data_IF_516237663512
#
_entry.id   IF_516237663512
#
_cell.length_a   1.000
_cell.length_b   1.000
_cell.length_c   1.000
_cell.angle_alpha   90.00
_cell.angle_beta   90.00
_cell.angle_gamma   90.00
#
_symmetry.space_group_name_H-M   'P 1'
#
loop_
_entity.id
_entity.type
_entity.pdbx_description
1 polymer ?
#
# COMPACT_ATOMS: atom_id res chain seq x y z
N UNK A 1 -27.69 -32.05 17.56
CA UNK A 1 -26.89 -32.77 16.78
C UNK A 1 -26.14 -32.32 15.58
N UNK A 2 -25.90 -30.83 15.67
CA UNK A 2 -25.33 -30.12 14.73
C UNK A 2 -23.64 -29.13 15.29
N UNK A 3 -23.48 -29.26 16.68
CA UNK A 3 -22.00 -28.53 16.84
C UNK A 3 -21.06 -29.67 17.49
N UNK A 4 -21.77 -31.10 17.35
CA UNK A 4 -20.70 -32.22 17.02
C UNK A 4 -20.27 -32.92 15.97
N UNK A 5 -20.79 -32.16 14.83
CA UNK A 5 -20.44 -33.00 13.38
C UNK A 5 -19.33 -31.63 12.97
N UNK A 6 -19.46 -30.82 13.26
CA UNK A 6 -18.84 -29.58 12.93
C UNK A 6 -17.55 -29.77 13.55
N UNK A 7 -16.95 -30.09 14.63
CA UNK A 7 -16.33 -30.43 15.41
C UNK A 7 -15.40 -31.63 14.88
N UNK A 8 -16.05 -33.08 14.31
CA UNK A 8 -16.13 -34.09 13.67
C UNK A 8 -15.26 -33.74 12.12
N UNK A 9 -16.10 -32.68 11.24
CA UNK A 9 -15.59 -32.40 10.48
C UNK A 9 -14.33 -31.73 10.37
N UNK A 10 -13.99 -31.02 11.37
CA UNK A 10 -13.12 -30.18 11.31
C UNK A 10 -11.23 -31.14 11.97
N UNK A 11 -11.55 -32.23 12.41
CA UNK A 11 -10.91 -33.15 12.99
C UNK A 11 -10.21 -34.10 11.70
N UNK A 12 -11.28 -34.22 10.68
CA UNK A 12 -11.23 -35.04 9.93
C UNK A 12 -10.41 -34.94 8.64
N UNK A 13 -10.88 -33.50 7.90
CA UNK A 13 -10.21 -32.69 7.27
C UNK A 13 -7.88 -32.07 7.29
N UNK A 14 -7.89 -32.32 9.14
CA UNK A 14 -6.54 -32.40 9.52
C UNK A 14 -6.21 -33.98 9.34
N UNK A 15 -6.68 -34.90 9.22
CA UNK A 15 -5.75 -36.06 8.64
C UNK A 15 -5.35 -36.93 7.59
N UNK A 16 -5.84 -35.87 6.38
CA UNK A 16 -5.80 -35.90 4.63
C UNK A 16 -4.14 -35.30 4.71
N UNK A 17 -2.97 -36.26 5.39
CA UNK A 17 -1.95 -36.76 4.87
C UNK A 17 -1.75 -37.08 3.41
N UNK A 18 -0.78 -35.68 2.62
CA UNK A 18 -0.97 -36.05 1.34
C UNK A 18 -0.44 -37.45 0.49
N UNK A 19 -0.98 -38.09 -0.10
CA UNK A 19 -0.22 -39.43 -0.35
C UNK A 19 1.70 -39.50 -1.01
N UNK A 20 1.25 -38.33 -1.10
CA UNK A 20 2.88 -37.96 -1.60
C UNK A 20 4.35 -37.82 -0.23
N UNK A 21 3.70 -37.32 0.90
CA UNK A 21 4.33 -37.29 2.23
C UNK A 21 4.11 -38.60 2.75
N UNK A 22 3.77 -39.81 2.48
CA UNK A 22 3.25 -41.01 2.62
C UNK A 22 4.54 -42.29 2.45
N UNK A 23 5.01 -41.71 1.00
CA UNK A 23 5.92 -41.98 0.04
C UNK A 23 7.26 -41.98 0.31
N UNK A 24 7.47 -40.80 0.76
CA UNK A 24 8.65 -40.12 1.56
C UNK A 24 8.98 -40.71 2.76
N UNK A 25 7.95 -40.79 3.58
CA UNK A 25 7.75 -41.31 4.92
C UNK A 25 8.75 -43.15 4.93
N UNK A 26 7.95 -43.59 3.52
CA UNK A 26 8.27 -45.35 3.15
C UNK A 26 10.00 -45.17 3.04
N UNK A 27 10.28 -44.41 2.12
CA UNK A 27 11.77 -44.35 1.71
C UNK A 27 12.49 -43.67 2.45
N UNK A 28 12.43 -42.84 3.84
CA UNK A 28 13.15 -42.40 5.02
C UNK A 28 13.13 -43.84 5.68
N UNK A 29 12.04 -44.84 5.82
CA UNK A 29 12.02 -46.17 6.61
C UNK A 29 12.91 -46.98 6.40
N UNK A 30 13.37 -47.24 5.05
CA UNK A 30 14.07 -47.82 4.25
C UNK A 30 15.51 -47.77 4.42
N UNK A 31 16.33 -46.31 4.90
CA UNK A 31 17.46 -46.25 5.36
C UNK A 31 17.95 -45.81 6.96
N UNK A 32 17.72 -46.18 7.75
CA UNK A 32 17.86 -46.18 9.38
C UNK A 32 18.73 -44.85 9.65
N UNK A 33 20.46 -45.40 9.22
CA UNK A 33 21.54 -44.85 9.49
C UNK A 33 21.33 -43.24 8.56
N UNK A 34 20.48 -43.11 7.64
CA UNK A 34 20.63 -41.48 7.26
C UNK A 34 19.90 -40.65 7.58
N UNK A 35 18.77 -40.85 8.95
CA UNK A 35 18.15 -40.03 9.52
C UNK A 35 18.90 -38.99 10.33
N UNK A 36 20.19 -39.24 10.95
CA UNK A 36 20.46 -38.01 11.34
C UNK A 36 20.73 -36.64 10.17
N UNK A 37 21.58 -36.96 9.36
CA UNK A 37 21.47 -36.27 8.24
C UNK A 37 20.88 -35.69 7.60
N UNK A 38 20.05 -36.49 7.40
CA UNK A 38 18.65 -36.08 6.43
C UNK A 38 17.57 -34.69 7.27
N UNK A 39 17.60 -35.35 8.75
CA UNK A 39 16.69 -34.03 9.58
C UNK A 39 17.41 -32.85 9.66
N UNK A 40 18.92 -32.96 10.03
CA UNK A 40 19.88 -31.55 10.10
C UNK A 40 19.06 -30.99 8.82
N UNK A 41 19.53 -31.08 7.83
CA UNK A 41 19.73 -30.65 6.53
C UNK A 41 18.62 -30.01 6.15
N UNK A 42 17.35 -30.27 6.32
CA UNK A 42 16.02 -30.09 5.98
C UNK A 42 15.99 -28.82 7.24
N UNK A 43 16.09 -29.12 8.08
CA UNK A 43 15.92 -28.14 9.64
C UNK A 43 16.65 -27.01 9.52
N UNK A 44 18.54 -26.98 8.49
CA UNK A 44 19.00 -25.96 8.52
C UNK A 44 18.84 -25.03 7.01
N UNK A 45 18.04 -26.04 6.01
CA UNK A 45 17.70 -25.50 4.82
C UNK A 45 16.45 -24.59 5.14
N UNK A 46 15.76 -25.59 5.83
CA UNK A 46 13.77 -24.08 6.34
C UNK A 46 14.44 -22.97 7.22
N UNK A 47 15.65 -23.04 7.91
CA UNK A 47 16.35 -21.85 9.00
C UNK A 47 16.60 -21.28 7.98
N UNK A 48 17.85 -21.46 7.09
CA UNK A 48 18.06 -20.62 6.00
C UNK A 48 17.41 -19.62 5.32
N UNK A 49 16.50 -20.59 4.72
CA UNK A 49 15.13 -19.96 3.90
C UNK A 49 14.08 -18.72 4.94
N UNK A 50 14.14 -19.09 5.96
CA UNK A 50 13.48 -18.46 7.19
C UNK A 50 14.25 -17.40 7.78
N UNK A 51 15.40 -17.22 7.62
CA UNK A 51 16.51 -15.97 7.82
C UNK A 51 16.75 -15.25 6.91
N UNK A 52 16.80 -15.67 5.67
CA UNK A 52 17.39 -14.97 4.47
C UNK A 52 15.58 -14.06 3.70
N UNK A 53 14.67 -14.91 4.06
CA UNK A 53 13.23 -14.25 4.07
C UNK A 53 12.85 -13.57 5.46
N UNK A 54 13.45 -13.77 6.63
CA UNK A 54 13.46 -12.78 7.64
C UNK A 54 14.53 -11.05 7.28
N UNK A 55 15.55 -11.64 6.81
CA UNK A 55 16.12 -10.25 6.13
C UNK A 55 15.50 -8.95 5.51
N UNK A 56 14.59 -8.29 6.54
CA UNK A 56 13.68 -7.54 5.68
C UNK A 56 14.53 -5.88 5.33
N UNK A 57 15.09 -5.40 4.73
CA UNK A 57 15.78 -4.02 4.61
C UNK A 57 14.66 -3.04 5.38
N UNK A 58 15.11 -2.68 6.98
CA UNK A 58 14.18 -2.17 7.59
C UNK A 58 13.98 -1.00 7.15
N UNK A 59 13.09 0.15 8.05
CA UNK A 59 12.51 1.18 7.91
C UNK A 59 13.29 1.51 7.85
N UNK A 60 13.89 3.30 7.02
CA UNK A 60 14.84 4.24 7.16
C UNK A 60 14.62 5.21 7.76
N UNK A 61 13.72 5.43 8.45
CA UNK A 61 13.31 6.96 9.06
C UNK A 61 14.17 6.87 10.20
N UNK A 62 14.49 7.61 10.98
CA UNK A 62 15.34 8.10 11.99
C UNK A 62 14.36 8.48 13.04
N UNK A 63 13.36 9.37 12.66
CA UNK A 63 12.43 9.75 13.23
C UNK A 63 11.20 8.54 14.01
N UNK A 64 11.00 7.64 12.83
CA UNK A 64 9.61 7.30 13.10
C UNK A 64 10.24 5.93 13.21
N UNK A 65 10.91 5.55 14.69
CA UNK A 65 11.16 4.10 15.11
C UNK A 65 10.20 3.63 16.24
N UNK A 66 9.47 4.34 16.87
CA UNK A 66 8.69 4.21 17.47
C UNK A 66 7.07 3.83 17.64
N UNK A 67 6.87 2.88 18.01
CA UNK A 67 5.14 2.85 17.96
C UNK A 67 4.26 2.50 18.91
N UNK A 68 2.57 3.03 18.74
CA UNK A 68 2.08 2.61 20.19
C UNK A 68 0.78 2.76 19.65
N UNK A 69 -0.43 2.89 20.96
CA UNK A 69 -1.26 2.70 19.98
C UNK A 69 -2.24 3.97 20.18
N UNK A 70 -1.36 5.19 20.55
CA UNK A 70 -2.42 6.29 20.37
C UNK A 70 -2.33 6.52 19.06
N UNK A 71 -3.68 7.78 19.07
CA UNK A 71 -4.04 7.45 17.79
C UNK A 71 -4.08 9.76 17.33
N UNK A 72 -3.45 9.99 16.41
CA UNK A 72 -4.04 11.21 15.69
C UNK A 72 -4.71 11.19 14.36
N UNK A 73 -5.70 12.00 13.77
CA UNK A 73 -6.32 11.84 12.70
C UNK A 73 -6.17 13.40 12.04
N UNK A 74 -5.41 13.49 11.11
CA UNK A 74 -5.36 14.69 10.29
C UNK A 74 -6.23 15.02 9.20
N UNK A 75 -6.63 15.95 8.55
CA UNK A 75 -7.10 15.90 7.05
C UNK A 75 -6.58 17.31 6.05
N UNK A 76 -6.65 16.35 5.05
CA UNK A 76 -6.13 17.31 3.81
C UNK A 76 -7.10 17.35 2.97
N UNK A 77 -7.57 18.26 2.04
CA UNK A 77 -8.31 18.31 1.03
C UNK A 77 -8.27 19.75 -0.18
N UNK A 78 -8.34 18.81 -1.12
CA UNK A 78 -7.36 19.59 -2.41
C UNK A 78 -8.51 19.26 -3.80
N UNK A 79 -8.60 20.38 -4.57
CA UNK A 79 -9.30 20.22 -6.49
C UNK A 79 -9.32 18.77 -6.79
N UNK A 80 -10.12 17.73 -7.02
CA UNK A 80 -10.11 16.84 -7.28
C UNK A 80 -9.37 16.96 -9.24
N UNK A 81 -10.33 17.55 -9.80
CA UNK A 81 -9.60 18.02 -11.13
C UNK A 81 -8.23 18.47 -11.35
N UNK A 82 -7.98 19.27 -10.49
CA UNK A 82 -6.71 20.00 -10.18
C UNK A 82 -5.32 19.06 -10.42
N UNK A 83 -5.25 18.14 -8.97
CA UNK A 83 -4.35 17.42 -9.02
C UNK A 83 -4.01 16.44 -10.04
N UNK A 84 -5.57 15.92 -10.40
CA UNK A 84 -5.67 14.99 -11.77
C UNK A 84 -5.02 15.47 -12.73
N UNK A 85 -4.88 16.99 -13.13
CA UNK A 85 -4.42 17.73 -14.75
C UNK A 85 -3.33 17.71 -14.30
N UNK A 86 -2.98 18.30 -12.99
CA UNK A 86 -1.67 18.05 -12.76
C UNK A 86 -0.40 16.86 -13.06
N UNK A 87 -1.35 15.91 -12.45
CA UNK A 87 -0.88 14.56 -12.96
C UNK A 87 -0.43 14.24 -14.15
N UNK A 88 -1.38 14.83 -14.78
CA UNK A 88 -1.38 14.12 -16.50
C UNK A 88 -0.64 15.03 -16.92
N UNK A 89 -0.32 16.14 -16.94
CA UNK A 89 0.28 17.02 -17.61
C UNK A 89 2.11 16.31 -17.22
N UNK A 90 2.34 16.37 -15.80
CA UNK A 90 3.78 15.51 -15.62
C UNK A 90 3.61 14.34 -16.31
N UNK A 91 2.88 13.57 -17.23
CA UNK A 91 2.71 12.16 -17.66
C UNK A 91 2.89 10.83 -16.47
N UNK A 92 2.05 10.87 -15.48
CA UNK A 92 1.86 10.36 -14.61
C UNK A 92 0.19 10.40 -14.68
N UNK A 93 0.09 9.45 -12.79
CA UNK A 93 -1.70 9.20 -12.73
C UNK A 93 -1.89 9.96 -11.53
N UNK A 94 -2.93 10.23 -10.79
CA UNK A 94 -2.95 10.76 -9.77
C UNK A 94 -2.86 9.72 -8.37
N UNK A 95 -2.07 8.95 -8.38
CA UNK A 95 -1.31 7.87 -7.47
C UNK A 95 -0.17 8.38 -7.37
N UNK A 96 0.57 8.74 -8.35
CA UNK A 96 1.97 9.61 -8.57
C UNK A 96 1.98 10.82 -7.75
N UNK A 97 0.94 11.07 -8.22
CA UNK A 97 0.70 13.33 -7.47
C UNK A 97 1.28 12.55 -6.22
N UNK A 98 0.03 11.55 -6.16
CA UNK A 98 0.01 11.42 -4.06
C UNK A 98 1.26 11.00 -3.68
N UNK A 99 1.59 9.82 -4.12
CA UNK A 99 2.81 9.43 -3.34
C UNK A 99 3.91 10.26 -3.04
N UNK A 100 3.61 11.12 -4.44
CA UNK A 100 5.26 12.02 -4.53
C UNK A 100 5.08 13.06 -3.37
N UNK A 101 3.86 13.75 -3.42
CA UNK A 101 3.23 14.58 -2.66
C UNK A 101 3.84 14.28 -0.90
N UNK A 102 3.09 13.03 -0.71
CA UNK A 102 3.67 12.37 0.53
C UNK A 102 4.96 12.10 0.65
N UNK A 103 5.71 11.66 0.16
CA UNK A 103 7.45 11.67 0.51
C UNK A 103 7.96 12.86 0.18
N UNK A 104 7.55 13.92 -0.71
CA UNK A 104 8.41 15.43 -0.80
C UNK A 104 7.98 15.92 0.97
N UNK A 105 6.68 15.52 1.24
CA UNK A 105 5.97 16.14 2.75
C UNK A 105 6.78 15.28 3.58
N UNK A 106 7.26 14.39 3.51
CA UNK A 106 7.64 13.25 4.86
C UNK A 106 9.27 13.84 4.76
N UNK A 107 9.85 13.90 3.28
CA UNK A 107 11.36 14.80 3.33
C UNK A 107 11.54 15.93 4.01
N UNK A 108 11.05 16.97 3.98
CA UNK A 108 10.41 18.14 4.18
C UNK A 108 10.07 17.91 6.00
N UNK A 109 9.29 17.08 6.56
CA UNK A 109 9.45 17.29 7.88
C UNK A 109 10.35 16.52 8.33
N UNK A 110 10.55 15.63 8.17
CA UNK A 110 12.31 15.22 8.84
C UNK A 110 13.44 16.38 8.68
N UNK A 111 13.40 17.04 7.70
CA UNK A 111 14.84 18.24 7.55
C UNK A 111 14.45 19.25 8.62
N UNK A 112 12.81 19.62 8.89
CA UNK A 112 12.66 20.52 9.76
C UNK A 112 12.96 19.77 10.87
N UNK A 113 12.55 18.55 11.39
CA UNK A 113 13.12 18.19 12.73
C UNK A 113 14.72 18.03 12.63
N UNK A 114 15.02 18.13 11.84
CA UNK A 114 17.11 17.85 11.95
C UNK A 114 17.61 16.64 11.84
N UNK A 115 16.42 15.81 11.05
CA UNK A 115 16.91 14.17 10.65
C UNK A 115 16.74 13.79 8.96
N UNK A 116 17.53 14.88 8.55
CA UNK A 116 17.31 14.89 6.95
C UNK A 116 17.78 13.00 6.23
N UNK A 117 16.24 12.60 5.29
CA UNK A 117 16.91 11.17 5.31
C UNK A 117 16.71 11.24 3.59
N UNK A 118 17.19 10.30 2.86
CA UNK A 118 17.89 10.69 0.96
C UNK A 118 16.30 9.61 1.35
N UNK A 119 16.15 8.74 1.03
CA UNK A 119 14.81 7.56 0.90
C UNK A 119 14.35 7.32 2.11
N UNK A 120 12.99 7.14 1.62
CA UNK A 120 12.04 6.16 2.87
C UNK A 120 10.68 5.65 2.36
N UNK A 121 10.58 4.06 2.84
CA UNK A 121 10.19 2.75 2.41
C UNK A 121 8.48 3.53 2.31
N UNK A 122 8.28 3.32 1.31
CA UNK A 122 6.46 3.13 1.26
C UNK A 122 5.40 2.11 0.64
N UNK A 123 4.24 2.21 1.57
CA UNK A 123 3.40 0.99 1.40
C UNK A 123 2.27 1.67 0.46
N UNK A 124 1.92 0.65 -0.62
CA UNK A 124 0.64 1.36 -1.70
C UNK A 124 -0.02 0.08 -2.14
N UNK A 125 -1.32 0.17 -1.74
CA UNK A 125 -2.38 -1.08 -2.55
C UNK A 125 -2.33 -0.61 -4.38
N UNK A 126 -1.51 -1.60 -4.81
CA UNK A 126 -1.52 -1.11 -6.18
C UNK A 126 -3.26 -2.69 -7.03
N UNK A 127 -3.93 -1.80 -7.64
CA UNK A 127 -4.70 -2.80 -8.28
C UNK A 127 -3.96 -3.75 -9.10
N UNK A 128 -4.44 -5.17 -9.04
CA UNK A 128 -4.01 -5.99 -9.67
C UNK A 128 -4.82 -6.97 -10.77
N UNK A 129 -5.76 -6.14 -10.91
CA UNK A 129 -7.06 -6.21 -12.06
C UNK A 129 -6.62 -6.32 -13.27
N UNK A 130 -6.78 -7.84 -13.72
CA UNK A 130 -6.99 -8.16 -14.87
C UNK A 130 -8.79 -8.46 -15.70
N UNK A 131 -8.59 -8.77 -16.64
CA UNK A 131 -10.63 -8.59 -17.24
C UNK A 131 -10.89 -9.88 -16.43
N UNK A 132 -10.48 -10.88 -15.92
CA UNK A 132 -10.44 -12.20 -15.24
C UNK A 132 -10.74 -11.97 -13.85
N UNK A 133 -10.26 -11.21 -13.31
CA UNK A 133 -10.01 -10.83 -11.75
C UNK A 133 -11.56 -10.42 -11.06
N UNK A 134 -11.81 -11.17 -9.77
CA UNK A 134 -13.03 -10.16 -9.23
C UNK A 134 -12.53 -8.95 -8.85
N UNK A 135 -13.82 -7.97 -8.32
CA UNK A 135 -13.86 -7.03 -7.75
C UNK A 135 -12.57 -6.54 -6.68
N UNK A 136 -12.27 -7.63 -6.13
CA UNK A 136 -11.14 -7.13 -5.01
C UNK A 136 -9.57 -7.71 -4.83
N UNK A 137 -9.07 -7.51 -6.29
CA UNK A 137 -7.77 -7.97 -6.78
C UNK A 137 -6.89 -6.75 -6.42
N UNK A 138 -6.20 -6.51 -5.14
CA UNK A 138 -5.23 -5.74 -5.02
C UNK A 138 -3.91 -6.33 -4.43
N UNK A 139 -2.79 -5.78 -4.40
CA UNK A 139 -1.38 -5.94 -4.07
C UNK A 139 -0.78 -5.22 -3.62
N UNK A 140 -0.61 -5.24 -1.87
CA UNK A 140 0.43 -4.75 -1.08
C UNK A 140 1.63 -4.56 -1.79
N UNK A 141 1.74 -3.04 -2.77
CA UNK A 141 3.91 -2.93 -2.90
C UNK A 141 4.37 -2.23 -2.23
N UNK A 142 5.52 -2.21 -1.87
CA UNK A 142 6.58 -1.89 -1.53
C UNK A 142 7.38 -0.89 -2.36
N UNK A 143 7.86 0.16 -1.44
CA UNK A 143 8.82 0.89 -3.14
C UNK A 143 9.75 1.77 -1.80
N UNK A 144 10.75 1.96 -2.37
CA UNK A 144 11.50 3.31 -1.71
C UNK A 144 11.71 4.52 -2.60
N UNK A 145 11.15 5.78 -2.09
CA UNK A 145 10.89 6.66 -2.16
C UNK A 145 11.67 7.67 -2.39
N UNK A 146 12.07 8.54 -3.53
CA UNK A 146 13.09 10.14 -2.81
C UNK A 146 12.93 10.49 -1.81
N UNK A 147 13.44 11.02 -0.74
CA UNK A 147 12.71 12.04 0.19
C UNK A 147 13.96 13.28 0.17
N UNK A 148 14.99 12.77 0.00
CA UNK A 148 15.86 14.15 -0.20
C UNK A 148 15.80 15.24 -0.86
N UNK A 149 16.34 16.05 -1.36
CA UNK A 149 16.24 17.45 -1.47
C UNK A 149 15.98 17.55 -2.77
N UNK A 150 14.70 17.75 -3.76
CA UNK A 150 15.09 18.08 -4.91
C UNK A 150 13.55 18.85 -5.90
N UNK A 151 13.27 19.22 -6.73
CA UNK A 151 12.60 19.66 -7.30
C UNK A 151 10.85 18.81 -7.57
N UNK A 152 9.70 19.01 -7.31
CA UNK A 152 9.07 18.06 -7.21
C UNK A 152 8.58 17.49 -8.02
N UNK A 153 8.58 18.04 -9.37
CA UNK A 153 8.58 17.62 -10.58
C UNK A 153 9.70 15.97 -10.83
N UNK A 154 11.01 16.44 -10.17
CA UNK A 154 11.31 15.13 -10.98
C UNK A 154 11.61 13.84 -9.57
N UNK A 155 10.77 14.69 -8.51
CA UNK A 155 10.25 13.42 -7.69
C UNK A 155 8.91 12.75 -7.96
N UNK A 156 8.49 13.20 -9.01
CA UNK A 156 7.16 13.26 -9.29
C UNK A 156 7.54 12.19 -10.35
N UNK A 157 8.30 12.67 -11.25
CA UNK A 157 9.26 11.36 -11.99
C UNK A 157 9.58 10.10 -11.81
N UNK A 158 10.72 10.48 -10.71
CA UNK A 158 11.36 9.33 -10.40
C UNK A 158 9.93 8.42 -8.88
N UNK A 159 9.36 8.93 -8.52
CA UNK A 159 8.26 8.11 -8.09
C UNK A 159 7.56 7.14 -9.03
N UNK A 160 7.05 7.79 -10.35
CA UNK A 160 6.56 7.35 -11.07
C UNK A 160 7.29 5.73 -12.02
N UNK A 161 8.56 6.09 -12.06
CA UNK A 161 9.52 4.81 -12.04
C UNK A 161 9.30 4.15 -11.28
N UNK A 162 9.72 4.62 -9.63
CA UNK A 162 9.52 3.14 -8.72
C UNK A 162 8.03 2.82 -8.78
N UNK A 163 6.77 3.28 -9.02
CA UNK A 163 5.71 2.43 -8.85
C UNK A 163 5.68 1.92 -10.07
N UNK A 164 5.81 1.61 -11.31
CA UNK A 164 6.16 1.22 -12.07
C UNK A 164 7.29 -0.20 -12.13
N UNK A 165 8.03 0.01 -11.44
CA UNK A 165 8.81 -1.13 -11.17
C UNK A 165 8.10 -2.04 -9.85
N UNK A 166 7.59 -1.05 -9.29
CA UNK A 166 6.83 -2.29 -7.99
C UNK A 166 5.78 -3.13 -8.80
N UNK A 167 5.03 -2.26 -9.38
CA UNK A 167 3.86 -3.15 -9.68
C UNK A 167 4.09 -3.75 -11.30
N UNK A 168 4.85 -3.99 -12.22
CA UNK A 168 6.07 -5.41 -12.38
C UNK A 168 5.91 -6.36 -12.16
N UNK A 169 6.93 -6.28 -10.42
CA UNK A 169 7.29 -6.62 -9.19
C UNK A 169 6.22 -7.65 -8.93
N UNK A 170 5.39 -6.61 -8.73
CA UNK A 170 3.75 -7.43 -7.76
C UNK A 170 3.14 -8.42 -8.64
N UNK A 171 3.27 -8.28 -10.25
CA UNK A 171 2.81 -9.06 -11.31
C UNK A 171 3.68 -10.86 -11.10
N UNK A 172 4.76 -10.74 -11.16
CA UNK A 172 5.79 -11.72 -10.85
C UNK A 172 5.86 -12.87 -9.51
N UNK A 173 5.23 -12.24 -7.93
CA UNK A 173 5.03 -12.28 -7.07
C UNK A 173 4.41 -13.62 -7.26
N UNK A 174 4.96 -14.84 -6.67
CA UNK A 174 4.03 -16.25 -6.99
C UNK A 174 3.25 -16.39 -5.82
N UNK A 175 1.94 -16.77 -6.29
CA UNK A 175 1.08 -16.94 -5.41
C UNK A 175 1.10 -18.35 -4.37
N UNK A 176 2.07 -19.35 -5.35
CA UNK A 176 2.32 -20.76 -5.25
C UNK A 176 3.60 -20.67 -4.00
N UNK A 177 4.12 -19.87 -4.05
CA UNK A 177 4.96 -19.30 -2.53
C UNK A 177 4.53 -18.90 -1.03
N UNK A 178 3.45 -17.79 -1.34
CA UNK A 178 2.30 -17.94 -0.57
C UNK A 178 1.57 -18.84 -0.03
N UNK A 179 1.11 -19.25 -1.09
CA UNK A 179 0.40 -20.50 -0.44
C UNK A 179 0.99 -21.80 0.05
N UNK A 180 2.10 -21.85 -0.20
CA UNK A 180 3.32 -23.22 0.13
C UNK A 180 3.99 -22.47 2.12
N UNK A 181 3.95 -21.36 1.92
CA UNK A 181 4.20 -20.41 3.00
C UNK A 181 3.15 -20.64 4.15
N UNK A 182 2.30 -20.88 3.44
CA UNK A 182 0.85 -20.34 4.49
C UNK A 182 -0.10 -21.63 5.16
N UNK A 183 0.75 -22.90 4.26
CA UNK A 183 0.26 -24.09 4.23
C UNK A 183 1.28 -24.99 5.19
N UNK A 184 2.30 -24.40 5.35
CA UNK A 184 3.90 -25.25 6.27
C UNK A 184 4.16 -24.19 7.28
N UNK A 185 4.07 -23.53 7.52
CA UNK A 185 4.63 -22.73 8.76
C UNK A 185 3.71 -22.69 9.78
N UNK A 186 4.02 -22.85 11.04
CA UNK A 186 3.00 -22.31 12.32
C UNK A 186 2.67 -20.98 12.59
N UNK A 187 1.29 -20.33 12.28
CA UNK A 187 0.80 -19.06 13.00
C UNK A 187 1.51 -18.05 13.44
N UNK A 188 2.36 -18.40 14.13
CA UNK A 188 3.53 -17.64 14.58
C UNK A 188 4.58 -17.29 14.61
N UNK A 189 5.27 -17.93 13.40
CA UNK A 189 6.15 -17.96 12.78
C UNK A 189 5.59 -16.93 11.43
N UNK A 190 4.39 -17.20 10.85
CA UNK A 190 4.21 -16.09 10.05
C UNK A 190 3.16 -14.67 10.50
N UNK A 191 2.61 -14.81 11.82
CA UNK A 191 2.83 -13.43 12.39
C UNK A 191 4.09 -12.68 12.38
N UNK A 192 5.10 -13.29 12.35
CA UNK A 192 6.66 -12.59 13.28
C UNK A 192 6.43 -11.94 11.95
N UNK A 193 6.77 -13.03 11.03
CA UNK A 193 7.40 -12.47 9.74
C UNK A 193 6.27 -11.03 8.72
N UNK A 194 4.92 -11.76 9.08
CA UNK A 194 4.28 -10.34 8.90
C UNK A 194 5.05 -8.89 9.48
N UNK A 195 4.69 -9.42 11.29
CA UNK A 195 5.47 -8.24 11.90
C UNK A 195 6.50 -7.31 11.23
N UNK A 196 7.69 -8.28 11.13
CA UNK A 196 8.96 -7.65 10.56
C UNK A 196 8.50 -7.17 8.86
N UNK A 197 7.61 -7.34 8.35
CA UNK A 197 7.20 -7.23 6.83
C UNK A 197 6.76 -5.60 7.39
N UNK A 198 4.95 -5.23 8.11
CA UNK A 198 5.12 -4.04 8.50
C UNK A 198 5.82 -3.17 9.31
N UNK A 199 7.29 -3.54 9.93
CA UNK A 199 7.46 -2.37 10.56
C UNK A 199 8.82 -2.06 9.46
N UNK A 200 9.25 -2.53 8.57
CA UNK A 200 10.13 -2.08 7.21
C UNK A 200 9.46 -0.92 6.80
N UNK A 201 8.44 -0.75 6.52
CA UNK A 201 7.68 0.54 6.31
C UNK A 201 7.59 1.49 6.93
N UNK A 202 7.79 3.05 6.71
CA UNK A 202 8.12 3.70 7.37
C UNK A 202 6.64 4.40 7.38
N UNK A 203 5.89 4.80 5.99
CA UNK A 203 4.37 5.45 5.97
C UNK A 203 3.87 4.49 4.96
N UNK A 204 2.75 4.63 5.09
CA UNK A 204 1.40 3.98 3.87
C UNK A 204 1.22 4.90 3.22
N UNK A 205 0.55 4.17 2.17
CA UNK A 205 0.05 5.38 1.14
C UNK A 205 -1.63 4.44 0.79
N UNK A 206 -2.82 5.05 0.69
CA UNK A 206 -4.12 4.12 -0.46
C UNK A 206 -4.65 5.53 -1.00
N UNK A 207 -5.45 4.84 -1.91
CA UNK A 207 -6.45 5.65 -2.78
C UNK A 207 -7.62 4.89 -3.20
N UNK A 208 -8.44 5.46 -2.24
CA UNK A 208 -9.75 4.57 -2.57
C UNK A 208 -10.95 5.80 -3.94
N UNK A 209 -11.21 4.91 -4.68
CA UNK A 209 -12.36 5.59 -5.20
C UNK A 209 -13.75 5.67 -4.64
N UNK A 210 -13.89 6.93 -4.61
CA UNK A 210 -15.53 6.81 -4.23
C UNK A 210 -16.75 7.36 -5.58
N UNK A 211 -18.23 7.45 -5.10
CA UNK A 211 -18.76 7.71 -6.29
C UNK A 211 -18.69 9.72 -6.60
N UNK A 212 -18.82 9.65 -7.93
CA UNK A 212 -18.69 11.46 -8.18
C UNK A 212 -20.02 12.15 -8.32
N UNK A 213 -21.01 11.88 -7.34
CA UNK A 213 -22.52 11.70 -6.74
C UNK A 213 -22.32 12.26 -5.15
N UNK A 214 -23.24 13.31 -5.10
CA UNK A 214 -23.63 13.63 -3.66
C UNK A 214 -23.87 12.55 -3.05
N UNK A 215 -23.46 12.15 -1.59
CA UNK A 215 -24.22 11.00 -0.76
C UNK A 215 -24.61 11.94 0.28
N UNK A 216 -25.70 11.32 0.94
CA UNK A 216 -26.33 11.56 1.69
C UNK A 216 -26.58 10.32 3.23
N UNK A 217 -26.82 10.82 4.30
CA UNK A 217 -27.33 10.15 5.61
C UNK A 217 -28.68 10.63 6.14
N UNK A 218 -29.50 10.00 6.07
CA UNK A 218 -30.70 10.16 6.73
C UNK A 218 -31.20 11.84 6.22
N UNK A 219 -30.96 11.83 5.15
CA UNK A 219 -31.36 13.32 4.49
C UNK A 219 -30.31 14.57 4.53
N UNK A 220 -29.30 14.62 5.22
CA UNK A 220 -28.19 15.40 5.53
C UNK A 220 -27.22 14.93 4.45
N UNK A 221 -26.46 15.86 3.80
CA UNK A 221 -25.70 15.77 2.75
C UNK A 221 -24.21 15.68 3.33
N UNK A 222 -23.50 15.06 2.68
CA UNK A 222 -22.07 14.92 3.22
C UNK A 222 -21.54 15.58 2.24
N UNK A 223 -20.97 16.89 3.09
CA UNK A 223 -19.85 17.85 2.59
C UNK A 223 -18.19 17.18 2.40
N UNK A 224 -17.77 16.77 3.46
CA UNK A 224 -16.13 15.92 3.69
C UNK A 224 -16.63 14.28 3.83
N UNK A 225 -15.16 13.72 3.58
CA UNK A 225 -15.76 12.20 3.11
C UNK A 225 -13.82 11.71 3.63
N UNK A 226 -13.83 11.92 4.97
CA UNK A 226 -12.14 11.81 5.22
C UNK A 226 -11.76 10.10 5.77
N UNK A 227 -11.10 9.23 4.57
CA UNK A 227 -10.76 7.76 4.95
C UNK A 227 -9.83 7.89 6.12
N UNK A 228 -10.39 6.62 6.90
CA UNK A 228 -9.15 6.19 8.03
C UNK A 228 -7.94 4.94 7.76
N UNK A 229 -7.62 5.27 6.45
CA UNK A 229 -6.48 3.75 6.63
C UNK A 229 -5.85 3.11 7.86
N UNK A 230 -5.62 1.75 8.28
CA UNK A 230 -4.64 1.26 9.21
C UNK A 230 -3.66 1.78 8.93
N UNK A 231 -2.73 1.90 10.33
CA UNK A 231 -1.44 1.89 10.88
C UNK A 231 -0.90 0.90 10.01
N UNK A 232 -1.35 -0.92 10.41
CA UNK A 232 -0.71 -1.94 10.31
C UNK A 232 0.89 -1.88 10.69
N UNK A 233 1.22 -0.90 11.74
CA UNK A 233 2.79 -0.91 12.03
C UNK A 233 3.66 0.00 11.57
N UNK A 234 3.34 1.27 10.59
CA UNK A 234 3.67 2.22 9.73
C UNK A 234 3.14 3.44 11.05
N UNK A 235 4.37 4.40 10.58
CA UNK A 235 3.97 5.65 11.57
C UNK A 235 2.87 6.64 11.26
N UNK A 236 2.23 6.67 9.89
CA UNK A 236 1.11 7.21 9.34
C UNK A 236 0.83 6.43 8.11
N UNK A 237 -0.81 6.38 8.28
CA UNK A 237 -1.16 5.95 7.26
C UNK A 237 -1.99 7.16 6.30
N UNK A 238 -1.85 8.04 5.15
CA UNK A 238 -1.85 8.56 3.89
C UNK A 238 -3.53 8.25 3.62
N UNK A 239 -4.67 8.31 3.46
CA UNK A 239 -5.62 7.69 2.90
C UNK A 239 -6.17 8.54 1.96
N UNK A 240 -6.19 8.59 0.44
CA UNK A 240 -7.14 9.65 -0.49
C UNK A 240 -8.07 8.89 -0.61
N UNK A 241 -9.40 9.42 -0.73
CA UNK A 241 -10.89 9.68 -1.17
C UNK A 241 -11.37 10.51 -2.35
N UNK A 242 -11.44 10.57 -3.40
CA UNK A 242 -11.74 10.73 -4.30
C UNK A 242 -13.70 10.91 -3.98
N UNK A 243 -14.09 12.34 -3.61
CA UNK A 243 -15.54 12.33 -3.49
C UNK A 243 -15.83 13.88 -3.93
N UNK A 244 -17.50 13.72 -4.28
CA UNK A 244 -17.86 14.97 -4.91
C UNK A 244 -16.88 16.24 -5.77
N UNK A 245 -16.05 15.79 -6.24
CA UNK A 245 -15.24 16.87 -7.05
C UNK A 245 -14.04 17.51 -6.28
N UNK A 246 -13.42 16.42 -4.90
CA UNK A 246 -12.73 16.80 -3.99
C UNK A 246 -11.68 15.42 -3.83
N UNK A 247 -10.80 15.56 -3.40
CA UNK A 247 -9.63 14.47 -2.95
C UNK A 247 -9.68 15.12 -1.49
N UNK A 248 -10.02 13.85 -0.61
CA UNK A 248 -10.05 14.34 0.91
C UNK A 248 -9.43 13.29 1.38
N UNK A 249 -8.33 13.85 1.40
CA UNK A 249 -7.42 13.00 2.60
C UNK A 249 -7.37 12.72 4.21
N UNK A 250 -7.48 11.75 4.79
CA UNK A 250 -7.47 11.42 5.86
C UNK A 250 -6.10 10.73 6.62
N UNK A 251 -5.27 11.25 7.32
CA UNK A 251 -3.77 10.94 7.61
C UNK A 251 -3.82 10.55 8.88
N UNK A 252 -3.66 9.16 9.43
CA UNK A 252 -3.97 8.39 10.35
C UNK A 252 -2.56 8.17 10.80
N UNK A 253 -2.05 8.77 12.09
CA UNK A 253 -0.86 8.73 12.81
C UNK A 253 -0.53 7.92 14.06
N UNK A 254 0.56 7.94 14.31
CA UNK A 254 1.40 7.29 15.62
C UNK A 254 1.67 8.32 16.07
N UNK A 255 1.20 8.45 17.09
CA UNK A 255 1.35 10.52 18.10
C UNK A 255 2.82 9.75 18.66
N UNK A 256 3.40 8.45 18.75
CA UNK A 256 4.69 8.16 19.41
C UNK A 256 5.64 8.11 18.82
N UNK A 257 5.63 7.99 17.15
CA UNK A 257 6.01 7.74 16.05
C UNK A 257 6.07 9.08 15.61
N UNK A 258 5.14 10.17 15.19
CA UNK A 258 5.39 11.29 14.02
C UNK A 258 5.10 12.64 15.59
N UNK A 259 6.05 13.03 16.27
CA UNK A 259 6.33 14.27 17.25
C UNK A 259 5.38 15.35 16.30
N UNK A 260 5.03 16.01 15.57
CA UNK A 260 4.83 17.43 15.09
C UNK A 260 3.65 16.81 14.14
N UNK A 261 2.29 16.14 14.70
CA UNK A 261 1.06 15.75 13.87
C UNK A 261 0.78 17.09 13.00
N UNK A 262 0.27 17.85 12.85
CA UNK A 262 0.08 19.45 12.46
C UNK A 262 1.29 19.54 11.84
N UNK A 263 2.69 20.19 11.28
CA UNK A 263 3.60 19.86 10.64
C UNK A 263 3.86 18.91 9.55
N UNK A 264 3.28 17.68 9.74
CA UNK A 264 3.42 16.50 9.01
C UNK A 264 2.06 16.94 7.65
N UNK A 265 0.67 17.50 8.63
CA UNK A 265 0.19 17.42 7.38
C UNK A 265 -0.38 18.70 6.62
N UNK A 266 0.62 20.41 7.07
CA UNK A 266 1.08 21.29 6.53
C UNK A 266 1.85 20.60 5.07
N UNK A 267 2.84 20.07 5.62
CA UNK A 267 3.84 19.64 4.41
C UNK A 267 2.96 18.95 3.14
N UNK A 268 1.92 18.09 3.77
CA UNK A 268 0.84 17.27 2.59
C UNK A 268 0.48 18.13 1.84
N UNK A 269 -0.30 19.21 2.50
CA UNK A 269 -1.27 20.08 2.08
C UNK A 269 -0.46 21.33 0.88
N UNK A 270 0.72 21.53 1.34
CA UNK A 270 1.67 22.46 0.50
C UNK A 270 2.31 21.24 -0.50
N UNK A 271 2.75 20.75 -0.64
CA UNK A 271 3.36 19.64 -1.59
C UNK A 271 2.56 19.16 -2.93
N UNK A 272 1.36 18.75 -2.26
CA UNK A 272 0.13 18.50 -3.08
C UNK A 272 -0.44 19.60 -3.78
N UNK A 273 -0.18 21.14 -3.11
CA UNK A 273 -0.42 22.03 -3.73
C UNK A 273 0.51 22.61 -5.00
N UNK A 274 2.09 21.91 -4.49
CA UNK A 274 3.02 22.35 -5.36
C UNK A 274 3.14 21.60 -6.54
N UNK A 275 2.43 20.40 -6.88
CA UNK A 275 2.03 19.31 -7.65
C UNK A 275 1.12 20.18 -8.47
N UNK A 276 0.19 20.84 -7.89
CA UNK A 276 -1.34 21.17 -8.63
C UNK A 276 -0.57 22.51 -9.73
N UNK A 277 0.64 23.66 -8.81
CA UNK A 277 0.89 24.66 -9.14
C UNK A 277 2.29 24.54 -10.64
N UNK A 278 2.88 23.32 -10.36
CA UNK A 278 3.70 23.20 -11.35
C UNK A 278 2.92 22.44 -12.53
N UNK A 279 1.98 22.27 -12.42
CA UNK A 279 1.41 22.30 -14.06
C UNK A 279 0.57 23.22 -15.00
N UNK A 280 1.35 22.77 -16.26
CA UNK A 280 0.48 24.16 -17.33
C UNK A 280 -0.66 23.96 -17.16
N UNK A 281 -1.25 24.95 -16.99
CA UNK A 281 -2.74 25.38 -16.71
C UNK A 281 -3.14 25.36 -18.55
N UNK A 282 -4.26 24.32 -18.92
CA UNK A 282 -4.89 24.10 -20.52
C UNK A 282 -5.12 25.84 -20.28
N UNK A 283 -4.62 26.98 -21.57
CA UNK A 283 -5.41 27.28 -22.00
C UNK A 283 -6.94 27.67 -22.03
N UNK A 284 -7.64 28.44 -22.02
CA UNK A 284 -8.96 28.68 -21.98
C UNK A 284 -9.48 27.92 -22.79
N UNK A 285 -9.02 28.24 -24.28
CA UNK A 285 -9.20 27.40 -25.85
C UNK A 285 -9.29 26.05 -25.12
N UNK A 286 -8.57 25.01 -24.68
CA UNK A 286 -8.30 23.66 -24.30
C UNK A 286 -9.66 23.45 -23.97
N UNK A 287 -10.14 23.83 -22.43
CA UNK A 287 -11.41 23.86 -22.07
C UNK A 287 -12.63 23.58 -22.75
N UNK A 288 -12.48 24.56 -23.51
CA UNK A 288 -14.14 25.18 -24.48
C UNK A 288 -14.01 23.51 -25.22
N UNK A 289 -12.68 23.31 -26.17
CA UNK A 289 -13.37 22.22 -26.73
C UNK A 289 -13.25 21.24 -26.31
N UNK A 290 -12.99 20.48 -25.27
CA UNK A 290 -12.92 19.42 -24.27
C UNK A 290 -14.97 19.27 -24.17
N UNK A 291 -15.82 20.37 -23.91
CA UNK A 291 -16.85 20.69 -23.24
C UNK A 291 -17.58 20.31 -24.49
N UNK A 292 -17.03 20.79 -25.55
CA UNK A 292 -17.85 20.86 -27.01
C UNK A 292 -17.55 19.61 -27.29
N UNK A 293 -16.53 18.64 -26.90
CA UNK A 293 -16.68 17.25 -27.50
C UNK A 293 -17.53 16.61 -26.58
N UNK A 294 -17.89 16.51 -24.79
CA UNK A 294 -18.40 15.68 -24.13
C UNK A 294 -19.86 16.20 -24.43
N UNK A 295 -20.42 17.00 -25.02
CA UNK A 295 -21.81 17.61 -25.33
C UNK A 295 -21.82 17.28 -26.10
N UNK A 296 -21.00 16.73 -27.63
CA UNK A 296 -21.50 16.00 -29.17
C UNK A 296 -21.59 14.42 -28.67
N UNK A 297 -20.77 13.89 -27.59
CA UNK A 297 -20.90 12.46 -27.25
C UNK A 297 -22.05 12.03 -26.74
N UNK A 298 -22.52 13.04 -25.48
CA UNK A 298 -24.35 12.72 -25.08
C UNK A 298 -25.16 12.79 -25.83
N UNK A 299 -25.19 13.69 -26.88
CA UNK A 299 -25.93 14.00 -27.69
C UNK A 299 -26.43 12.76 -29.04
N UNK A 300 -25.23 12.44 -29.29
CA UNK A 300 -24.96 10.59 -30.10
C UNK A 300 -25.71 9.60 -29.35
N UNK A 301 -25.46 9.74 -28.10
CA UNK A 301 -26.13 8.12 -27.33
C UNK A 301 -27.12 8.66 -26.89
N UNK A 302 -28.05 9.23 -26.74
CA UNK A 302 -29.10 9.47 -25.58
C UNK A 302 -30.20 10.55 -26.74
N UNK A 303 -29.73 10.76 -27.96
CA UNK A 303 -30.16 11.79 -28.85
C UNK A 303 -30.67 11.05 -30.12
#
# INVERSE_FOLDING_TARGET
DEPADLLRSSMTDALRVPLGLLKQVREVLSEPTRLPGVATQLNDSVRGLLNQMGEVDPARSPLWTKRSLQRRLETVRVPYRELIDASRALGGKLNTAFVAAVADAAGAYHRECGAPVESLRTSIAISTRTESSGSNAFSLAKLLVPTGEMPIVERFAAVNEALAQAREGAKTASLDTLATLSANLPTSVLTRIARTQSQSIDFATSNVRSGGVPLYIAGGLIVENFPIGPLGGVAFNATLLSYNGSLDIGIHIDTAAVAEPELLRDRIERSLNQLIYAAPRPSTASAAEATTSKKRWWTRLFG
#
